data_IF_308671205536
#
_entry.id   IF_308671205536
#
_cell.length_a   1.000
_cell.length_b   1.000
_cell.length_c   1.000
_cell.angle_alpha   90.00
_cell.angle_beta   90.00
_cell.angle_gamma   90.00
#
_symmetry.space_group_name_H-M   'P 1'
#
loop_
_entity.id
_entity.type
_entity.pdbx_description
1 polymer ?
#
# COMPACT_ATOMS: atom_id res chain seq x y z
N UNK A 1 17.70 9.42 -10.55
CA UNK A 1 17.44 9.63 -9.46
C UNK A 1 18.66 9.99 -8.80
N UNK A 2 18.87 11.28 -8.28
CA UNK A 2 19.87 11.74 -7.71
C UNK A 2 20.20 11.07 -6.20
N UNK A 3 20.84 10.99 -5.32
CA UNK A 3 21.45 10.55 -4.01
C UNK A 3 20.48 11.44 -3.45
N UNK A 4 20.00 12.42 -3.42
CA UNK A 4 19.03 13.20 -2.05
C UNK A 4 17.79 12.94 -2.64
N UNK A 5 17.19 12.44 -4.15
CA UNK A 5 15.91 12.29 -4.28
C UNK A 5 15.82 10.64 -3.59
N UNK A 6 16.73 9.97 -3.65
CA UNK A 6 17.04 8.06 -3.15
C UNK A 6 16.92 8.45 -1.82
N UNK A 7 17.41 9.13 -1.13
CA UNK A 7 17.30 9.10 0.67
C UNK A 7 15.96 9.87 0.89
N UNK A 8 15.80 10.52 0.60
CA UNK A 8 14.08 10.68 0.45
C UNK A 8 12.87 9.87 -0.07
N UNK A 9 13.25 8.57 -0.71
CA UNK A 9 12.30 7.56 -1.14
C UNK A 9 12.51 6.98 -0.43
N UNK A 10 13.78 6.59 0.17
CA UNK A 10 14.21 5.11 1.04
C UNK A 10 13.92 5.62 2.61
N UNK A 11 13.71 6.84 3.02
CA UNK A 11 13.10 7.21 4.16
C UNK A 11 11.39 7.37 4.73
N UNK A 12 11.50 7.50 2.86
CA UNK A 12 9.49 7.89 2.94
C UNK A 12 9.20 6.63 2.85
N UNK A 13 9.78 5.19 2.68
CA UNK A 13 9.44 3.58 2.40
C UNK A 13 9.00 3.07 3.32
N UNK A 14 10.91 3.54 4.29
CA UNK A 14 10.22 3.27 5.51
C UNK A 14 9.18 3.66 6.71
N UNK A 15 8.84 4.60 6.26
CA UNK A 15 7.63 5.13 6.98
C UNK A 15 6.15 4.26 6.60
N UNK A 16 5.90 4.23 5.30
CA UNK A 16 4.71 3.39 4.84
C UNK A 16 5.02 2.30 5.54
N UNK A 17 6.34 1.41 5.28
CA UNK A 17 6.42 -0.14 5.92
C UNK A 17 6.21 0.32 7.58
N UNK A 18 5.99 1.42 8.16
CA UNK A 18 6.20 1.40 9.71
C UNK A 18 3.92 1.49 9.92
N UNK A 19 3.70 2.55 8.64
CA UNK A 19 2.26 2.83 9.16
C UNK A 19 1.39 1.38 8.76
N UNK A 20 1.89 0.65 7.58
CA UNK A 20 1.23 -0.71 7.37
C UNK A 20 1.58 -1.71 8.58
N UNK A 21 2.30 -2.00 9.07
CA UNK A 21 2.72 -2.44 10.12
C UNK A 21 1.75 -2.08 11.31
N UNK A 22 1.12 -0.89 11.56
CA UNK A 22 0.25 -0.89 12.80
C UNK A 22 -0.88 -1.14 12.22
N UNK A 23 -1.55 -0.74 11.02
CA UNK A 23 -3.30 -1.12 10.42
C UNK A 23 -3.04 -3.03 10.50
N UNK A 24 -1.74 -3.59 9.93
CA UNK A 24 -1.78 -4.91 10.12
C UNK A 24 -2.23 -5.78 11.22
N UNK A 25 -1.25 -5.19 12.40
CA UNK A 25 -1.52 -5.42 14.03
C UNK A 25 -2.63 -5.43 14.19
N UNK A 26 -3.18 -4.62 13.84
CA UNK A 26 -4.82 -3.88 14.23
C UNK A 26 -5.41 -4.76 14.02
N UNK A 27 -5.41 -5.14 12.44
CA UNK A 27 -6.42 -6.35 12.07
C UNK A 27 -6.38 -7.97 12.77
N UNK A 28 -4.66 -7.82 13.07
CA UNK A 28 -4.54 -9.37 14.26
C UNK A 28 -5.49 -9.22 15.21
N UNK A 29 -5.62 -8.46 16.17
CA UNK A 29 -6.55 -7.86 17.52
C UNK A 29 -7.98 -7.74 17.17
N UNK A 30 -8.09 -8.12 15.75
CA UNK A 30 -10.04 -7.80 16.15
C UNK A 30 -10.11 -9.03 14.65
N UNK A 31 -11.65 -8.85 15.46
CA UNK A 31 -12.36 -9.76 14.66
C UNK A 31 -12.50 -9.28 13.04
N UNK A 32 -11.93 -10.24 12.25
CA UNK A 32 -11.40 -9.62 10.74
C UNK A 32 -12.96 -10.01 9.93
N UNK A 33 -13.58 -9.32 8.78
CA UNK A 33 -14.71 -9.71 8.29
C UNK A 33 -13.53 -10.62 6.99
N UNK A 34 -13.43 -11.65 6.29
CA UNK A 34 -13.59 -12.10 5.34
C UNK A 34 -14.42 -11.82 4.31
N UNK A 35 -14.13 -11.45 3.58
CA UNK A 35 -14.50 -11.35 1.97
C UNK A 35 -13.94 -12.51 1.06
N UNK A 36 -14.54 -12.68 -0.12
CA UNK A 36 -13.84 -13.37 -1.37
C UNK A 36 -13.81 -12.73 -2.47
N UNK A 37 -13.17 -12.49 -3.31
CA UNK A 37 -12.56 -11.35 -4.40
C UNK A 37 -13.29 -12.24 -5.71
N UNK A 38 -13.84 -11.74 -6.74
CA UNK A 38 -14.16 -12.43 -7.92
C UNK A 38 -13.29 -13.53 -8.54
N UNK A 39 -12.28 -13.67 -8.12
CA UNK A 39 -11.16 -14.89 -8.38
C UNK A 39 -10.98 -15.70 -7.48
N UNK A 40 -12.04 -15.73 -6.51
CA UNK A 40 -11.99 -16.82 -5.47
C UNK A 40 -10.74 -16.49 -4.20
N UNK A 41 -9.85 -15.38 -4.44
CA UNK A 41 -8.81 -15.65 -3.43
C UNK A 41 -9.53 -14.76 -2.57
N UNK A 42 -8.99 -14.83 -1.05
CA UNK A 42 -9.81 -14.15 0.88
C UNK A 42 -9.45 -12.62 0.42
N UNK A 43 -9.62 -12.05 0.83
CA UNK A 43 -9.59 -10.45 1.74
C UNK A 43 -10.84 -9.92 2.17
N UNK A 44 -9.06 -9.38 3.61
CA UNK A 44 -10.31 -8.60 4.67
C UNK A 44 -10.54 -7.14 4.50
N UNK A 45 -11.05 -6.88 5.46
CA UNK A 45 -11.38 -5.17 5.28
C UNK A 45 -10.32 -4.49 5.67
N UNK A 46 -9.48 -5.17 6.49
CA UNK A 46 -7.95 -4.66 6.75
C UNK A 46 -6.73 -4.38 5.84
N UNK A 47 -6.88 -5.47 4.67
CA UNK A 47 -6.29 -5.27 3.15
C UNK A 47 -6.66 -4.34 2.64
N UNK A 48 -7.69 -3.97 2.27
CA UNK A 48 -8.19 -2.85 1.94
C UNK A 48 -7.94 -1.62 2.08
N UNK A 49 -8.34 -1.34 3.47
CA UNK A 49 -7.52 -0.10 4.64
C UNK A 49 -6.79 0.03 4.19
N UNK A 50 -5.65 -0.33 4.60
CA UNK A 50 -3.99 -0.69 4.76
C UNK A 50 -3.38 -0.32 3.08
N UNK A 51 -4.19 -0.76 1.72
CA UNK A 51 -3.79 -0.45 0.54
C UNK A 51 -4.39 1.48 0.46
N UNK A 52 -5.96 1.49 0.85
CA UNK A 52 -6.44 2.84 0.85
C UNK A 52 -5.46 3.61 1.69
N UNK A 53 -5.51 3.43 2.69
CA UNK A 53 -3.79 4.37 3.92
C UNK A 53 -2.38 4.68 2.89
N UNK A 54 -2.01 3.81 2.46
CA UNK A 54 -0.79 3.83 1.82
C UNK A 54 -1.09 4.57 0.54
N UNK A 55 -2.18 4.41 -0.27
CA UNK A 55 -2.42 5.54 -1.19
C UNK A 55 -2.16 6.82 -1.39
N UNK A 56 -3.01 7.42 0.06
CA UNK A 56 -3.55 8.28 0.28
C UNK A 56 -1.99 8.94 1.14
N UNK A 57 -1.34 8.41 1.62
CA UNK A 57 -0.66 9.20 2.13
C UNK A 57 1.23 9.09 0.80
N UNK A 58 1.29 8.33 0.03
CA UNK A 58 1.82 8.35 -1.11
C UNK A 58 1.40 9.65 -1.88
N UNK A 59 0.26 9.41 -2.21
CA UNK A 59 -0.50 10.55 -3.15
C UNK A 59 -0.08 12.49 -2.41
N UNK A 60 -0.73 11.80 -1.17
CA UNK A 60 0.26 13.26 -0.40
C UNK A 60 1.55 14.01 -0.50
N UNK A 61 2.65 12.82 -0.62
CA UNK A 61 3.99 13.27 -0.73
C UNK A 61 4.27 13.39 -2.53
N UNK A 62 3.83 12.64 -3.40
CA UNK A 62 3.97 12.53 -4.13
C UNK A 62 3.07 12.47 -5.08
N UNK A 63 2.54 13.10 -5.69
CA UNK A 63 1.30 13.12 -6.50
C UNK A 63 1.39 13.33 -7.66
N UNK A 64 2.28 12.79 -7.86
CA UNK A 64 2.39 12.97 -9.56
C UNK A 64 3.15 11.44 -10.47
N UNK A 65 3.66 10.53 -9.06
CA UNK A 65 4.05 9.55 -9.30
C UNK A 65 2.88 8.43 -9.26
N UNK A 66 3.11 7.37 -9.94
CA UNK A 66 2.25 6.18 -10.43
C UNK A 66 2.12 5.54 -9.17
N UNK A 67 0.62 4.78 -8.92
CA UNK A 67 0.21 4.00 -8.02
C UNK A 67 -0.06 2.72 -8.13
N UNK A 68 0.23 1.09 -7.59
CA UNK A 68 -0.56 0.22 -8.12
C UNK A 68 -0.75 -0.62 -7.06
N UNK A 69 -1.43 -1.12 -6.52
CA UNK A 69 -2.27 -1.85 -5.42
C UNK A 69 -3.09 -2.77 -5.62
N UNK A 70 -2.72 -4.27 -5.20
CA UNK A 70 -3.83 -5.22 -5.38
C UNK A 70 -4.94 -5.05 -5.19
N UNK A 71 -6.14 -4.75 -4.49
CA UNK A 71 -6.79 -4.75 -3.99
C UNK A 71 -7.96 -3.44 -5.06
N UNK A 72 -6.79 -2.15 -4.64
CA UNK A 72 -7.61 -1.10 -5.44
C UNK A 72 -7.43 -0.66 -6.91
N UNK A 73 -6.15 -1.14 -7.37
CA UNK A 73 -6.24 -1.09 -8.78
C UNK A 73 -4.92 0.30 -8.97
N UNK A 74 -4.15 -0.07 -10.60
CA UNK A 74 -3.90 1.31 -10.99
C UNK A 74 -4.20 2.41 -10.86
N UNK A 75 -3.41 3.21 -10.75
CA UNK A 75 -3.33 5.12 -10.89
C UNK A 75 -2.04 5.51 -10.96
N UNK A 76 -2.36 5.65 -13.03
CA UNK A 76 -1.10 6.36 -14.00
C UNK A 76 -1.18 7.93 -13.83
N UNK A 77 -0.17 8.62 -13.74
CA UNK A 77 0.20 9.65 -13.77
C UNK A 77 1.14 9.93 -15.15
N UNK A 78 1.36 8.99 -15.67
CA UNK A 78 2.42 9.49 -16.53
C UNK A 78 4.21 9.25 -16.00
N UNK A 79 4.28 8.46 -14.97
CA UNK A 79 5.48 9.28 -13.95
C UNK A 79 6.06 7.78 -14.66
N UNK A 80 7.40 8.49 -14.32
CA UNK A 80 8.24 7.07 -14.43
C UNK A 80 8.72 6.23 -12.97
N UNK A 81 8.36 7.06 -12.22
CA UNK A 81 7.84 6.30 -10.61
C UNK A 81 6.83 5.43 -10.49
N UNK A 82 6.89 3.93 -10.48
CA UNK A 82 5.39 3.60 -9.87
C UNK A 82 5.68 2.59 -8.10
N UNK A 83 4.90 3.16 -7.69
CA UNK A 83 4.76 2.46 -6.14
C UNK A 83 3.85 1.17 -6.15
N UNK A 84 4.46 0.14 -5.70
CA UNK A 84 3.66 -1.19 -5.68
C UNK A 84 3.19 -1.30 -4.42
N UNK A 85 2.00 -1.63 -3.82
CA UNK A 85 1.83 -1.86 -2.61
C UNK A 85 0.90 -3.77 -2.75
N UNK A 86 1.55 -4.37 -1.95
CA UNK A 86 1.44 -5.32 -1.73
C UNK A 86 1.51 -5.81 -0.69
N UNK A 87 0.44 -6.41 -0.15
CA UNK A 87 0.46 -7.13 1.24
C UNK A 87 0.30 -8.30 1.04
N UNK A 88 1.53 -8.90 1.28
CA UNK A 88 1.75 -10.81 1.43
C UNK A 88 1.39 -11.32 2.42
N UNK A 89 -0.22 -12.08 1.78
CA UNK A 89 -0.88 -12.86 2.48
C UNK A 89 -0.48 -14.43 2.32
N UNK A 90 0.98 -14.92 2.65
CA UNK A 90 1.44 -16.60 2.12
C UNK A 90 0.58 -17.37 3.29
N UNK A 91 0.12 -18.23 2.74
CA UNK A 91 -0.54 -19.34 3.56
C UNK A 91 0.64 -19.89 4.11
#
# INVERSE_FOLDING_TARGET
>A
MNEAEFIEISDFMNLLADRSKVITLEGFNSNLTLQVKDDGSPVTDYDINSEKTLRKTISAKFPNHNIFAEEIGFTSNNSDYTWICLLYTSP
#
